data_IF_498437037484
#
_entry.id   IF_498437037484
#
_cell.length_a   1.000
_cell.length_b   1.000
_cell.length_c   1.000
_cell.angle_alpha   90.00
_cell.angle_beta   90.00
_cell.angle_gamma   90.00
#
_symmetry.space_group_name_H-M   'P 1'
#
loop_
_entity.id
_entity.type
_entity.pdbx_description
1 polymer ?
#
# COMPACT_ATOMS: atom_id res chain seq x y z
N UNK A 1 24.83 23.86 -11.17
CA UNK A 1 25.08 22.32 -10.63
C UNK A 1 24.36 21.50 -10.05
N UNK A 2 23.91 22.03 -8.67
CA UNK A 2 22.41 21.25 -7.69
C UNK A 2 21.16 21.20 -8.78
N UNK A 3 20.95 22.33 -9.29
CA UNK A 3 19.47 22.33 -10.31
C UNK A 3 19.79 20.71 -11.01
N UNK A 4 20.75 20.86 -11.94
CA UNK A 4 21.10 19.69 -12.84
C UNK A 4 20.46 18.78 -11.99
N UNK A 5 21.29 18.12 -10.86
CA UNK A 5 21.39 16.86 -10.33
C UNK A 5 19.96 16.53 -9.89
N UNK A 6 19.07 17.90 -9.31
CA UNK A 6 17.58 18.06 -8.75
C UNK A 6 16.90 17.55 -9.39
N UNK A 7 16.82 17.70 -11.13
CA UNK A 7 16.23 17.80 -12.34
C UNK A 7 16.25 16.17 -12.67
N UNK A 8 17.25 15.75 -12.99
CA UNK A 8 17.74 14.50 -13.42
C UNK A 8 17.39 13.49 -12.61
N UNK A 9 17.57 13.51 -10.99
CA UNK A 9 17.04 12.68 -10.04
C UNK A 9 15.21 12.82 -10.31
N UNK A 10 14.49 14.11 -10.18
CA UNK A 10 12.83 13.84 -10.62
C UNK A 10 12.44 13.55 -11.73
N UNK A 11 12.92 13.88 -13.16
CA UNK A 11 13.29 13.33 -13.94
C UNK A 11 12.86 11.25 -13.77
N UNK A 12 13.91 10.55 -13.39
CA UNK A 12 14.35 9.11 -13.18
C UNK A 12 12.85 9.14 -12.03
N UNK A 13 12.72 9.50 -11.27
CA UNK A 13 11.63 9.48 -9.97
C UNK A 13 10.18 9.28 -10.88
N UNK A 14 9.95 9.90 -12.02
CA UNK A 14 8.57 10.14 -12.39
C UNK A 14 8.46 9.23 -13.60
N UNK A 15 9.51 9.26 -14.16
CA UNK A 15 9.93 7.76 -15.32
C UNK A 15 9.46 6.52 -14.29
N UNK A 16 10.39 6.46 -13.38
CA UNK A 16 10.12 4.89 -12.67
C UNK A 16 8.37 4.91 -12.19
N UNK A 17 7.73 6.07 -11.56
CA UNK A 17 6.33 5.85 -11.48
C UNK A 17 5.55 5.68 -12.17
N UNK A 18 6.02 6.09 -13.85
CA UNK A 18 5.39 6.05 -14.87
C UNK A 18 5.15 4.72 -15.17
N UNK A 19 6.41 4.33 -15.48
CA UNK A 19 6.83 2.69 -15.50
C UNK A 19 6.24 1.98 -14.69
N UNK A 20 6.03 2.06 -13.51
CA UNK A 20 5.51 1.20 -12.35
C UNK A 20 3.63 1.05 -12.33
N UNK A 21 3.43 2.17 -12.80
CA UNK A 21 2.07 2.19 -13.11
C UNK A 21 1.33 1.48 -14.24
N UNK A 22 2.07 1.63 -15.31
CA UNK A 22 2.32 0.90 -16.43
C UNK A 22 2.01 -0.29 -16.27
N UNK A 23 3.52 -1.03 -15.71
CA UNK A 23 3.53 -2.47 -15.24
C UNK A 23 2.09 -2.63 -14.59
N UNK A 24 1.81 -2.25 -13.53
CA UNK A 24 0.21 -2.85 -12.65
C UNK A 24 -0.66 -2.70 -13.50
N UNK A 25 -0.71 -1.62 -14.68
CA UNK A 25 -2.02 -2.10 -15.58
C UNK A 25 -2.01 -3.26 -16.27
N UNK A 26 -1.25 -3.33 -16.74
CA UNK A 26 -0.60 -4.26 -17.88
C UNK A 26 -0.86 -5.53 -16.98
N UNK A 27 -0.25 -5.54 -15.87
CA UNK A 27 -0.55 -6.89 -15.08
C UNK A 27 -1.94 -7.24 -14.46
N UNK A 28 -2.96 -6.04 -14.32
CA UNK A 28 -4.20 -5.70 -14.16
C UNK A 28 -4.96 -6.62 -15.20
N UNK A 29 -5.06 -5.95 -16.75
CA UNK A 29 -4.93 -6.06 -18.17
C UNK A 29 -5.10 -8.20 -18.28
N UNK A 30 -3.61 -8.36 -18.34
CA UNK A 30 -3.18 -9.74 -18.21
C UNK A 30 -3.79 -10.95 -17.65
N UNK A 31 -4.32 -10.30 -16.21
CA UNK A 31 -4.57 -11.57 -15.36
C UNK A 31 -6.15 -10.76 -15.23
N UNK A 32 -7.27 -10.28 -15.97
CA UNK A 32 -8.44 -10.14 -15.89
C UNK A 32 -9.25 -9.71 -14.34
N UNK A 33 -7.95 -8.54 -13.99
CA UNK A 33 -8.57 -7.52 -12.84
C UNK A 33 -9.00 -6.23 -13.02
N UNK A 34 -10.71 -6.40 -12.37
CA UNK A 34 -11.37 -5.42 -13.00
C UNK A 34 -11.10 -4.25 -11.96
N UNK A 35 -10.68 -4.40 -10.90
CA UNK A 35 -10.84 -3.03 -9.91
C UNK A 35 -8.95 -3.48 -8.82
N UNK A 36 -8.54 -2.17 -9.05
CA UNK A 36 -7.46 -2.10 -8.11
C UNK A 36 -7.59 -1.15 -6.81
N UNK A 37 -6.93 -1.40 -5.54
CA UNK A 37 -7.81 -0.63 -4.33
C UNK A 37 -6.02 -0.38 -3.98
N UNK A 38 -5.89 1.31 -4.09
CA UNK A 38 -5.04 1.72 -3.02
C UNK A 38 -4.91 2.57 -1.79
N UNK A 39 -4.00 2.09 -0.98
CA UNK A 39 -4.33 2.45 0.56
C UNK A 39 -3.69 4.09 0.36
N UNK A 40 -4.29 4.69 1.36
CA UNK A 40 -3.76 6.19 1.68
C UNK A 40 -3.98 6.40 2.89
N UNK A 41 -2.67 7.24 3.63
CA UNK A 41 -3.04 8.01 4.83
C UNK A 41 -3.66 9.80 5.10
N UNK A 42 -4.47 9.87 5.49
CA UNK A 42 -5.10 10.89 5.03
C UNK A 42 -4.63 11.83 6.24
N UNK A 43 -3.92 11.25 7.56
CA UNK A 43 -3.90 12.48 8.44
C UNK A 43 -1.94 12.83 8.40
N UNK A 44 -1.82 12.22 7.38
CA UNK A 44 0.28 12.94 6.91
C UNK A 44 -0.01 14.26 6.60
N UNK A 45 -0.95 15.33 6.80
CA UNK A 45 -0.86 16.41 6.34
C UNK A 45 -1.14 16.93 7.70
N UNK A 46 -1.28 16.73 8.88
CA UNK A 46 -1.21 17.09 10.31
C UNK A 46 -0.03 17.19 11.04
N UNK A 47 0.36 15.78 10.93
CA UNK A 47 1.66 15.81 12.19
C UNK A 47 3.22 15.95 11.47
N UNK A 48 3.46 17.06 10.97
CA UNK A 48 4.59 17.76 10.45
C UNK A 48 5.43 18.37 12.09
N UNK A 49 6.61 17.51 12.21
CA UNK A 49 7.48 17.97 12.97
C UNK A 49 8.97 17.93 12.39
N UNK A 50 9.70 18.74 12.56
CA UNK A 50 10.81 19.13 11.28
C UNK A 50 12.06 18.50 11.10
N UNK A 51 12.15 17.09 11.87
CA UNK A 51 13.55 16.68 12.37
C UNK A 51 13.81 15.39 11.46
N UNK A 52 13.09 14.50 10.79
CA UNK A 52 13.17 13.89 9.98
C UNK A 52 12.19 13.87 8.92
N UNK A 53 12.29 14.54 8.27
CA UNK A 53 11.33 15.47 7.52
C UNK A 53 11.70 14.80 5.81
N UNK A 54 12.61 15.08 5.44
CA UNK A 54 12.68 15.29 4.17
C UNK A 54 12.84 14.05 3.51
N UNK A 55 13.34 12.43 3.97
CA UNK A 55 13.24 11.70 3.48
C UNK A 55 11.82 10.97 3.30
N UNK A 56 10.69 11.53 4.10
CA UNK A 56 9.48 10.77 4.27
C UNK A 56 8.64 11.69 2.93
N UNK A 57 8.82 12.98 3.18
CA UNK A 57 8.50 13.93 1.96
C UNK A 57 8.74 13.41 0.93
N UNK A 58 9.56 13.13 0.23
CA UNK A 58 10.04 12.54 -0.87
C UNK A 58 9.11 11.45 -1.34
N UNK A 59 9.03 10.50 -0.21
CA UNK A 59 8.84 9.04 -0.76
C UNK A 59 7.11 9.61 -0.76
N UNK A 60 6.51 10.34 0.04
CA UNK A 60 4.98 10.28 0.04
C UNK A 60 4.82 11.16 -1.66
N UNK A 61 5.67 12.26 -1.81
CA UNK A 61 5.54 12.78 -3.57
C UNK A 61 5.23 11.90 -4.21
N UNK A 62 5.83 11.22 -3.83
CA UNK A 62 6.36 10.05 -5.00
C UNK A 62 4.88 9.14 -5.00
N UNK A 63 4.58 8.59 -4.01
CA UNK A 63 3.41 7.47 -3.87
C UNK A 63 2.17 8.36 -4.12
N UNK A 64 1.94 9.41 -3.52
CA UNK A 64 0.79 10.96 -4.48
C UNK A 64 1.01 10.48 -6.04
N UNK A 65 1.85 10.59 -6.94
CA UNK A 65 2.02 10.49 -8.28
C UNK A 65 2.06 9.16 -8.55
N UNK A 66 2.21 8.24 -7.98
CA UNK A 66 1.51 7.29 -8.29
C UNK A 66 0.73 7.02 -8.47
N UNK A 67 -0.17 6.93 -7.35
CA UNK A 67 -1.71 6.85 -7.26
C UNK A 67 -2.15 7.67 -8.11
N UNK A 68 -2.00 9.10 -8.97
CA UNK A 68 -2.54 9.89 -9.49
C UNK A 68 -2.47 9.12 -10.85
N UNK A 69 -1.53 8.55 -11.32
CA UNK A 69 -1.05 7.77 -12.45
C UNK A 69 -1.79 6.49 -12.39
N UNK A 70 -1.72 5.77 -11.70
CA UNK A 70 -2.76 4.28 -11.51
C UNK A 70 -4.58 5.32 -11.76
N UNK A 71 -4.95 5.85 -11.47
CA UNK A 71 -6.24 6.60 -11.62
C UNK A 71 -6.21 6.72 -12.75
N UNK A 72 -5.32 7.69 -13.13
CA UNK A 72 -5.90 8.00 -14.80
C UNK A 72 -5.46 6.82 -15.69
N UNK A 73 -4.74 5.72 -15.56
CA UNK A 73 -4.37 4.96 -16.43
C UNK A 73 -5.98 3.51 -15.97
N UNK A 74 -6.03 3.63 -14.80
CA UNK A 74 -7.43 3.17 -14.60
C UNK A 74 -8.75 3.02 -15.41
N UNK A 75 -8.92 4.26 -15.35
CA UNK A 75 -9.82 5.14 -16.01
C UNK A 75 -10.15 5.05 -17.54
N UNK A 76 -8.29 5.23 -18.35
CA UNK A 76 -8.43 4.77 -19.55
C UNK A 76 -8.59 3.36 -20.05
N UNK A 77 -8.37 2.37 -19.35
CA UNK A 77 -8.61 1.10 -19.50
C UNK A 77 -9.83 0.62 -18.83
N UNK A 78 -10.64 1.20 -18.24
CA UNK A 78 -11.89 0.67 -17.54
C UNK A 78 -11.55 -0.53 -16.39
N UNK A 79 -10.58 0.08 -16.01
CA UNK A 79 -10.62 -0.67 -14.62
C UNK A 79 -11.06 0.32 -13.03
N UNK A 80 -11.51 -0.16 -12.54
CA UNK A 80 -12.02 0.39 -11.51
C UNK A 80 -10.92 0.85 -9.99
N UNK A 81 -10.89 2.05 -9.59
CA UNK A 81 -9.82 2.66 -8.74
C UNK A 81 -10.49 2.97 -7.80
N UNK A 82 -10.13 2.80 -6.33
CA UNK A 82 -10.42 2.64 -5.29
C UNK A 82 -9.17 2.89 -4.26
N UNK A 83 -9.56 4.18 -3.59
CA UNK A 83 -8.60 4.97 -2.59
C UNK A 83 -9.50 4.63 -1.28
N UNK A 84 -8.33 4.06 -0.45
CA UNK A 84 -8.76 3.23 0.53
C UNK A 84 -8.18 3.86 2.02
N UNK A 85 -8.68 4.59 3.31
CA UNK A 85 -8.53 4.80 4.27
C UNK A 85 -7.31 4.04 4.82
N UNK A 86 -5.73 3.94 5.11
CA UNK A 86 -5.37 2.60 5.85
C UNK A 86 -4.60 2.59 7.06
N UNK A 87 -5.15 3.17 7.44
CA UNK A 87 -5.01 3.47 9.46
C UNK A 87 -4.89 2.09 10.01
N UNK A 88 -4.18 1.75 10.71
CA UNK A 88 -4.24 0.50 11.52
C UNK A 88 -3.81 -1.23 10.54
N UNK A 89 -3.99 -1.16 9.13
CA UNK A 89 -3.89 -1.72 8.21
C UNK A 89 -2.52 -2.71 8.73
N UNK A 90 -1.54 -1.74 8.90
CA UNK A 90 -0.55 -2.68 9.03
C UNK A 90 -0.33 -2.93 10.41
N UNK A 91 -0.57 -3.24 11.66
CA UNK A 91 -1.13 -3.79 13.01
C UNK A 91 -1.78 -5.22 13.12
N UNK A 92 -3.60 -4.51 11.99
CA UNK A 92 -4.13 -5.48 12.19
C UNK A 92 -3.84 -6.95 11.34
N UNK A 93 -4.17 -8.28 11.92
CA UNK A 93 -3.96 -9.53 11.19
C UNK A 93 -5.19 -10.05 10.12
N UNK A 94 -4.73 -9.71 8.94
CA UNK A 94 -5.32 -10.14 7.84
C UNK A 94 -6.16 -11.42 8.48
N UNK A 95 -5.34 -12.68 8.18
CA UNK A 95 -5.64 -13.88 8.39
C UNK A 95 -6.40 -14.40 9.99
N UNK A 96 -6.32 -13.74 10.68
CA UNK A 96 -7.54 -13.94 12.12
C UNK A 96 -8.23 -12.92 12.09
N UNK A 97 -8.85 -12.12 10.70
CA UNK A 97 -9.51 -11.07 10.40
C UNK A 97 -9.85 -10.15 11.03
N UNK A 98 -9.11 -9.38 12.03
CA UNK A 98 -8.93 -8.40 13.03
C UNK A 98 -10.02 -7.19 12.66
N UNK A 99 -10.81 -6.61 13.47
CA UNK A 99 -11.60 -5.66 13.07
C UNK A 99 -10.52 -4.38 12.77
N UNK A 100 -10.90 -4.06 11.58
CA UNK A 100 -9.68 -2.45 11.27
C UNK A 100 -10.83 -1.42 11.54
N UNK A 101 -10.41 -0.41 12.76
CA UNK A 101 -10.94 1.08 12.75
C UNK A 101 -10.60 2.19 11.68
N UNK A 102 -11.26 2.76 11.79
CA UNK A 102 -10.67 4.17 10.97
C UNK A 102 -10.42 5.07 11.86
N UNK A 103 -8.97 5.60 11.72
CA UNK A 103 -8.59 6.79 12.80
C UNK A 103 -9.25 7.88 12.94
N UNK A 104 -10.00 7.66 14.41
CA UNK A 104 -10.30 8.79 15.17
C UNK A 104 -9.35 9.44 15.82
N UNK A 105 -8.66 11.11 15.51
CA UNK A 105 -8.25 11.89 16.34
C UNK A 105 -8.69 12.24 17.89
N UNK A 106 -9.84 12.61 18.24
CA UNK A 106 -10.54 12.82 19.18
C UNK A 106 -10.52 11.08 20.02
N UNK A 107 -10.73 9.98 19.59
CA UNK A 107 -10.70 8.72 20.06
C UNK A 107 -9.90 7.99 19.66
N UNK A 108 -8.14 7.58 19.86
CA UNK A 108 -7.40 6.76 18.98
C UNK A 108 -7.70 5.59 19.56
N UNK A 109 -7.67 4.56 18.65
CA UNK A 109 -8.10 3.13 18.98
C UNK A 109 -7.15 2.33 19.88
N UNK A 110 -7.27 1.65 20.86
CA UNK A 110 -6.63 1.36 22.16
C UNK A 110 -6.62 -0.23 22.30
N UNK A 111 -7.50 -0.63 21.40
CA UNK A 111 -7.61 -2.16 21.20
C UNK A 111 -6.17 -2.55 20.80
N UNK A 112 -6.17 -3.84 20.89
CA UNK A 112 -4.76 -4.92 20.78
C UNK A 112 -5.47 -5.68 19.48
N UNK A 113 -4.71 -5.85 18.55
CA UNK A 113 -4.59 -6.69 17.41
C UNK A 113 -3.97 -8.14 17.80
N UNK A 114 -4.75 -8.96 17.02
CA UNK A 114 -4.21 -10.73 17.22
C UNK A 114 -3.07 -11.03 17.11
N UNK A 115 -2.16 -10.27 15.62
CA UNK A 115 -1.48 -10.80 15.54
C UNK A 115 0.04 -9.53 15.47
N UNK A 116 1.19 -9.71 15.61
CA UNK A 116 2.16 -8.29 15.66
C UNK A 116 3.82 -8.62 14.68
N UNK A 117 3.66 -7.46 14.20
CA UNK A 117 5.15 -7.50 13.45
C UNK A 117 6.09 -7.73 14.51
N UNK A 118 7.12 -8.36 13.79
CA UNK A 118 7.88 -9.21 14.75
C UNK A 118 9.29 -8.56 14.50
N UNK A 119 9.06 -8.06 13.10
CA UNK A 119 10.94 -7.17 12.37
C UNK A 119 10.56 -6.68 11.51
N UNK A 120 10.97 -5.88 10.59
CA UNK A 120 11.06 -5.27 9.79
C UNK A 120 10.53 -6.31 8.39
N UNK A 121 9.35 -5.82 8.29
CA UNK A 121 9.07 -6.90 6.48
C UNK A 121 8.29 -8.12 7.23
N UNK A 122 8.61 -8.57 8.73
CA UNK A 122 7.81 -9.76 9.08
C UNK A 122 6.80 -9.35 10.00
N UNK A 123 5.78 -10.59 9.77
CA UNK A 123 4.36 -10.29 10.62
C UNK A 123 3.96 -11.42 11.03
N UNK A 124 3.87 -11.95 12.36
CA UNK A 124 3.69 -13.25 13.03
C UNK A 124 1.85 -13.23 13.02
N UNK A 125 1.11 -14.23 12.83
CA UNK A 125 -0.03 -14.34 13.07
C UNK A 125 -0.24 -15.23 14.53
N UNK A 126 -1.87 -15.11 14.96
CA UNK A 126 -1.83 -16.29 15.89
C UNK A 126 -1.60 -17.41 16.44
N UNK A 127 -1.59 -18.07 15.17
CA UNK A 127 -1.57 -20.21 14.78
C UNK A 127 0.07 -20.09 14.46
N UNK A 128 0.87 -18.82 14.63
CA UNK A 128 2.69 -18.83 14.48
C UNK A 128 2.86 -18.47 13.33
N UNK A 129 1.97 -18.20 12.45
CA UNK A 129 2.42 -18.35 10.97
C UNK A 129 3.08 -16.98 10.52
N UNK A 130 4.11 -16.67 9.51
CA UNK A 130 4.98 -15.98 9.47
C UNK A 130 4.73 -15.26 7.79
N UNK A 131 4.14 -14.31 7.65
CA UNK A 131 3.65 -13.16 6.19
C UNK A 131 5.00 -12.27 5.97
N UNK A 132 5.05 -12.21 4.85
CA UNK A 132 5.78 -10.69 4.60
C UNK A 132 4.52 -9.51 5.27
N UNK A 133 5.19 -8.44 6.21
CA UNK A 133 4.24 -7.84 6.85
C UNK A 133 3.33 -6.67 5.48
N UNK A 134 4.55 -6.50 4.79
CA UNK A 134 3.59 -5.37 3.92
C UNK A 134 2.35 -5.84 2.94
N UNK A 135 2.62 -7.22 3.05
CA UNK A 135 1.23 -8.12 2.05
C UNK A 135 0.36 -8.45 3.60
N UNK A 136 0.80 -8.34 4.49
CA UNK A 136 -0.48 -8.31 5.64
C UNK A 136 -1.69 -6.89 5.02
N UNK A 137 -0.42 -5.81 5.38
CA UNK A 137 -0.97 -4.55 5.25
C UNK A 137 -2.21 -4.56 3.88
N UNK A 138 -1.48 -4.98 2.97
CA UNK A 138 -2.32 -4.97 1.61
C UNK A 138 -3.55 -5.71 1.54
N UNK A 139 -3.37 -6.81 2.02
CA UNK A 139 -4.54 -7.88 2.43
C UNK A 139 -5.26 -7.15 3.43
N UNK A 140 -4.90 -6.44 4.13
CA UNK A 140 -6.03 -5.86 5.57
C UNK A 140 -6.95 -4.42 4.43
N UNK A 141 -5.89 -3.93 4.02
CA UNK A 141 -6.18 -2.37 3.14
C UNK A 141 -7.58 -3.10 1.85
N UNK A 142 -7.32 -3.83 1.18
CA UNK A 142 -8.46 -5.03 0.27
C UNK A 142 -9.89 -4.97 1.47
N UNK A 143 -9.55 -5.82 2.69
CA UNK A 143 -10.79 -6.01 3.57
C UNK A 143 -11.19 -5.12 3.81
N UNK A 144 -10.61 -3.81 4.08
CA UNK A 144 -11.34 -2.58 4.60
C UNK A 144 -11.85 -1.87 3.60
N UNK A 145 -11.69 -2.10 2.05
CA UNK A 145 -12.35 -1.53 1.38
C UNK A 145 -13.68 -2.57 1.07
N UNK A 146 -13.90 -3.49 1.77
CA UNK A 146 -15.27 -4.28 1.78
C UNK A 146 -15.19 -4.98 -0.27
N UNK A 147 -14.42 -4.86 -1.12
CA UNK A 147 -14.59 -5.44 -2.03
C UNK A 147 -14.21 -6.97 -1.99
N UNK A 148 -15.45 -7.64 -3.04
CA UNK A 148 -15.31 -9.26 -2.63
C UNK A 148 -14.26 -9.94 -3.39
N UNK A 149 -13.64 -10.70 -2.63
CA UNK A 149 -12.30 -11.40 -3.26
C UNK A 149 -11.82 -12.63 -2.32
N UNK A 150 -11.45 -13.64 -2.96
CA UNK A 150 -10.95 -15.17 -2.36
C UNK A 150 -10.25 -14.93 -1.17
N UNK A 151 -10.29 -14.62 -0.17
CA UNK A 151 -9.79 -14.63 0.97
C UNK A 151 -8.52 -15.48 1.11
N UNK A 152 -8.87 -17.02 1.04
CA UNK A 152 -8.45 -18.19 1.05
C UNK A 152 -7.22 -18.67 -0.09
N UNK A 153 -7.48 -18.06 -1.03
CA UNK A 153 -6.81 -18.42 -2.52
C UNK A 153 -5.70 -17.26 -2.00
N UNK A 154 -5.73 -15.91 -1.77
CA UNK A 154 -5.00 -15.16 -0.98
C UNK A 154 -4.57 -15.91 0.18
N UNK A 155 -4.66 -16.07 0.90
CA UNK A 155 -3.63 -17.13 1.79
C UNK A 155 -3.30 -17.55 1.59
N UNK A 156 -3.88 -18.95 0.27
CA UNK A 156 -2.60 -20.35 0.18
C UNK A 156 -1.43 -19.94 -0.31
N UNK A 157 -0.73 -18.75 -1.27
CA UNK A 157 0.08 -18.37 -2.29
C UNK A 157 1.03 -16.83 -1.80
N UNK A 158 0.26 -16.22 -1.84
CA UNK A 158 0.96 -14.99 -1.95
C UNK A 158 1.39 -14.34 -0.44
N UNK A 159 0.92 -14.98 0.84
CA UNK A 159 1.14 -14.07 1.83
C UNK A 159 2.91 -14.26 2.78
N UNK A 160 3.40 -15.34 1.87
CA UNK A 160 4.51 -15.84 2.50
C UNK A 160 5.84 -15.36 1.39
N UNK A 161 5.63 -15.26 0.21
CA UNK A 161 6.55 -14.43 -0.99
C UNK A 161 6.24 -13.57 -1.41
N UNK A 162 6.27 -12.47 -1.08
CA UNK A 162 5.65 -11.21 -2.83
C UNK A 162 6.90 -11.63 -3.52
N UNK A 163 6.54 -11.56 -4.78
CA UNK A 163 7.21 -11.33 -5.83
C UNK A 163 7.98 -9.93 -6.10
N UNK A 164 9.32 -9.61 -6.04
CA UNK A 164 9.95 -8.58 -6.21
C UNK A 164 10.14 -8.55 -7.70
N UNK A 165 9.77 -7.45 -8.23
CA UNK A 165 9.94 -6.57 -9.79
C UNK A 165 10.74 -5.71 -9.78
N UNK A 166 11.54 -6.09 -10.83
CA UNK A 166 12.65 -4.54 -11.84
C UNK A 166 12.01 -4.19 -12.27
N UNK A 167 11.37 -2.85 -12.51
CA UNK A 167 11.23 -1.75 -13.77
C UNK A 167 12.16 -1.25 -14.29
N UNK A 168 12.15 -1.88 -15.82
CA UNK A 168 13.50 -0.79 -16.36
C UNK A 168 13.23 0.09 -17.41
#
# INVERSE_FOLDING_TARGET
MLYNLLRKRNNRTNDYIKKTARYIINYCINNGIGTVVCGYNGDFKRSMNLGKKTNQEFTQISFGSLREALSNLCERYGITYIEQEESYTSKASCLDLDDIPTYNPEQPYKGEFSGKRIKRGLYRFTNGQIANADVNGAANILRKSKQNFDFEELCRGLLASPLRIRVS
#
